data_IF_255626815917
#
_entry.id   IF_255626815917
#
_cell.length_a   1.000
_cell.length_b   1.000
_cell.length_c   1.000
_cell.angle_alpha   90.00
_cell.angle_beta   90.00
_cell.angle_gamma   90.00
#
_symmetry.space_group_name_H-M   'P 1'
#
loop_
_entity.id
_entity.type
_entity.pdbx_description
1 polymer ?
#
# COMPACT_ATOMS: atom_id res chain seq x y z
N UNK A 1 9.10 -5.44 5.43
CA UNK A 1 9.95 -4.52 5.29
C UNK A 1 11.63 -4.76 4.38
N UNK A 2 11.69 -5.83 3.99
CA UNK A 2 12.31 -6.08 2.53
C UNK A 2 13.10 -4.46 1.90
N UNK A 3 11.87 -4.05 0.67
CA UNK A 3 12.06 -3.08 -0.02
C UNK A 3 12.02 -1.61 0.81
N UNK A 4 11.77 -2.05 2.10
CA UNK A 4 12.04 -0.09 2.50
C UNK A 4 13.32 0.10 2.95
N UNK A 5 14.39 -1.02 3.40
CA UNK A 5 15.65 -1.61 3.74
C UNK A 5 16.23 -1.29 2.79
N UNK A 6 15.65 -1.65 1.22
CA UNK A 6 16.54 -1.49 0.32
C UNK A 6 16.67 -0.13 -0.26
N UNK A 7 15.43 0.81 -0.58
CA UNK A 7 15.17 1.68 -0.55
C UNK A 7 15.62 2.88 0.24
N UNK A 8 16.70 2.71 1.74
CA UNK A 8 17.13 3.28 2.14
C UNK A 8 16.93 4.98 3.00
N UNK A 9 15.70 5.16 2.67
CA UNK A 9 14.91 6.27 3.39
C UNK A 9 14.47 6.52 4.48
N UNK A 10 14.12 7.43 4.71
CA UNK A 10 12.76 7.12 6.26
C UNK A 10 11.64 6.66 6.21
N UNK A 11 10.94 5.47 6.72
CA UNK A 11 9.25 5.15 6.65
C UNK A 11 8.56 6.84 6.41
N UNK A 12 9.29 7.65 7.09
CA UNK A 12 7.64 8.57 7.26
C UNK A 12 7.62 9.75 5.96
N UNK A 13 8.91 9.12 4.66
CA UNK A 13 8.43 9.73 3.40
C UNK A 13 7.52 8.94 2.37
N UNK A 14 7.10 7.69 3.34
CA UNK A 14 5.96 7.13 2.24
C UNK A 14 4.77 7.62 2.25
N UNK A 15 4.45 8.70 1.34
CA UNK A 15 3.11 9.31 1.55
C UNK A 15 1.58 8.24 1.27
N UNK A 16 1.89 7.46 -0.11
CA UNK A 16 0.84 6.66 0.00
C UNK A 16 1.06 5.08 -0.12
N UNK A 17 0.21 4.17 0.43
CA UNK A 17 0.26 3.16 0.64
C UNK A 17 -1.18 2.52 -0.34
N UNK A 18 -0.56 1.62 -1.22
CA UNK A 18 -1.50 0.70 -2.09
C UNK A 18 -1.60 -0.53 -1.71
N UNK A 19 -2.35 -1.49 -1.35
CA UNK A 19 -2.57 -2.78 -0.90
C UNK A 19 -3.61 -3.56 -1.84
N UNK A 20 -3.31 -4.86 -1.93
CA UNK A 20 -4.02 -5.58 -3.03
C UNK A 20 -4.16 -6.67 -1.79
N UNK A 21 -5.52 -7.00 -1.52
CA UNK A 21 -5.58 -8.84 -1.31
C UNK A 21 -7.00 -9.84 -2.19
N UNK A 22 -6.40 -10.76 -2.40
CA UNK A 22 -7.74 -11.84 -3.09
C UNK A 22 -7.96 -12.24 -2.25
N UNK A 23 -7.47 -12.90 -0.97
CA UNK A 23 -7.69 -13.46 0.58
C UNK A 23 -8.68 -12.99 1.26
N UNK A 24 -9.76 -12.66 1.28
CA UNK A 24 -10.67 -12.37 2.16
C UNK A 24 -10.87 -10.68 2.14
N UNK A 25 -12.01 -9.66 2.84
CA UNK A 25 -12.10 -8.66 2.88
C UNK A 25 -12.33 -8.42 4.61
N UNK A 26 -11.26 -7.70 5.09
CA UNK A 26 -11.24 -7.04 6.46
C UNK A 26 -11.95 -6.39 6.86
N UNK A 27 -12.84 -5.49 7.36
CA UNK A 27 -13.03 -4.59 8.47
C UNK A 27 -12.20 -4.11 9.35
N UNK A 28 -11.44 -3.19 10.09
CA UNK A 28 -10.66 -2.49 9.00
C UNK A 28 -9.88 -3.23 7.87
N UNK A 29 -9.51 -2.38 6.91
CA UNK A 29 -8.77 -3.36 5.66
C UNK A 29 -7.30 -3.97 6.54
N UNK A 30 -6.78 -4.91 5.72
CA UNK A 30 -5.19 -5.20 5.71
C UNK A 30 -4.28 -4.30 5.96
N UNK A 31 -4.51 -2.86 5.12
CA UNK A 31 -3.53 -2.14 4.88
C UNK A 31 -4.14 -1.30 5.97
N UNK A 32 -4.49 -0.88 7.45
CA UNK A 32 -4.31 -0.59 8.12
C UNK A 32 -3.79 -1.52 9.14
N UNK A 33 -3.71 -2.45 9.04
CA UNK A 33 -3.28 -3.47 9.98
C UNK A 33 -1.51 -3.41 9.58
N UNK A 34 -1.27 -3.59 8.23
CA UNK A 34 0.11 -3.40 8.15
C UNK A 34 1.19 -2.10 7.90
N UNK A 35 0.33 -0.73 7.96
CA UNK A 35 0.84 0.39 8.32
C UNK A 35 1.03 0.27 9.73
N UNK A 36 0.45 -0.14 10.90
CA UNK A 36 0.85 -0.13 12.09
C UNK A 36 2.07 -1.03 12.62
N UNK A 37 1.77 -2.41 12.04
CA UNK A 37 2.95 -3.18 12.03
C UNK A 37 3.94 -2.84 11.38
N UNK A 38 4.37 -1.94 10.42
CA UNK A 38 5.40 -1.36 9.60
C UNK A 38 5.75 0.14 10.20
N UNK A 39 4.67 0.68 10.82
CA UNK A 39 5.34 1.81 11.85
C UNK A 39 5.31 3.05 11.08
N UNK A 40 4.45 3.15 9.83
CA UNK A 40 4.11 4.31 9.17
C UNK A 40 3.23 5.53 9.30
N UNK A 41 3.55 6.31 8.93
CA UNK A 41 2.61 7.64 9.17
C UNK A 41 1.02 7.10 8.91
N UNK A 42 0.19 7.60 10.32
CA UNK A 42 -1.06 7.53 9.79
C UNK A 42 -1.52 8.54 8.70
N UNK A 43 -1.03 9.40 8.56
CA UNK A 43 -1.23 10.25 7.14
C UNK A 43 -1.09 9.91 5.92
N UNK A 44 -0.65 8.92 5.36
CA UNK A 44 -0.31 8.54 4.33
C UNK A 44 -1.66 7.78 3.91
N UNK A 45 -1.96 7.96 2.62
CA UNK A 45 -2.76 7.85 1.52
C UNK A 45 -3.30 6.83 1.33
N UNK A 46 -4.42 5.85 1.66
CA UNK A 46 -4.18 4.30 1.69
C UNK A 46 -5.29 4.06 0.12
N UNK A 47 -4.93 2.90 -0.48
CA UNK A 47 -5.98 2.45 -1.74
C UNK A 47 -5.69 1.37 -1.15
N UNK A 48 -6.93 0.57 -1.11
CA UNK A 48 -7.03 -0.95 -0.29
C UNK A 48 -7.96 -1.46 -1.79
N UNK A 49 -7.34 -2.35 -2.85
CA UNK A 49 -7.98 -2.88 -3.44
C UNK A 49 -8.38 -4.46 -3.35
N UNK A 50 -9.77 -4.53 -3.10
CA UNK A 50 -10.07 -5.76 -2.63
C UNK A 50 -11.16 -6.67 -3.75
N UNK A 51 -10.83 -8.15 -3.73
CA UNK A 51 -11.30 -9.16 -4.74
C UNK A 51 -10.48 -8.64 -6.33
N UNK A 52 -9.32 -8.07 -6.09
CA UNK A 52 -8.43 -8.53 -7.05
C UNK A 52 -7.78 -9.62 -7.29
N UNK A 53 -8.04 -10.23 -8.68
CA UNK A 53 -7.41 -11.70 -8.66
C UNK A 53 -5.94 -12.01 -8.89
N UNK A 54 -5.82 -12.60 -10.10
CA UNK A 54 -4.20 -12.91 -10.21
C UNK A 54 -3.59 -11.32 -11.04
N UNK A 55 -4.31 -10.45 -11.34
CA UNK A 55 -4.07 -9.02 -11.90
C UNK A 55 -4.22 -8.07 -11.44
N UNK A 56 -3.92 -8.50 -9.60
CA UNK A 56 -3.95 -7.23 -8.97
C UNK A 56 -2.25 -6.45 -8.65
N UNK A 57 -1.39 -7.32 -8.94
CA UNK A 57 -0.48 -6.47 -9.17
C UNK A 57 -0.45 -5.21 -9.87
N UNK A 58 -0.31 -5.81 -11.30
CA UNK A 58 -0.69 -4.77 -12.35
C UNK A 58 -1.42 -3.45 -12.03
N UNK A 59 -2.70 -3.90 -11.50
CA UNK A 59 -3.69 -2.78 -10.96
C UNK A 59 -2.87 -2.14 -9.78
N UNK A 60 -2.35 -2.84 -9.10
CA UNK A 60 -1.64 -2.08 -7.98
C UNK A 60 -0.81 -1.13 -8.64
N UNK A 61 0.16 -1.58 -9.29
CA UNK A 61 1.08 -0.55 -10.09
C UNK A 61 0.89 0.34 -10.87
N UNK A 62 -0.72 0.13 -11.62
CA UNK A 62 -1.18 1.51 -12.35
C UNK A 62 -1.59 2.32 -11.66
N UNK A 63 -2.46 2.13 -10.81
CA UNK A 63 -2.63 2.62 -9.44
C UNK A 63 -1.93 4.05 -8.89
N UNK A 64 -0.92 3.17 -8.57
CA UNK A 64 0.63 3.60 -7.38
C UNK A 64 1.09 4.48 -8.46
N UNK A 65 1.46 4.38 -9.83
CA UNK A 65 1.86 5.09 -11.09
C UNK A 65 0.74 6.52 -10.87
N UNK A 66 -0.06 6.34 -11.34
CA UNK A 66 -0.99 7.59 -11.30
C UNK A 66 -1.49 8.39 -9.84
N UNK A 67 -0.80 7.61 -9.39
CA UNK A 67 -0.71 8.53 -7.37
C UNK A 67 0.49 9.10 -7.75
N UNK A 68 1.59 8.52 -7.98
CA UNK A 68 3.04 8.73 -7.81
C UNK A 68 3.02 10.58 -8.64
N UNK A 69 2.23 10.51 -9.91
CA UNK A 69 2.58 11.47 -10.68
C UNK A 69 1.60 12.82 -10.70
N UNK A 70 0.52 12.14 -10.43
CA UNK A 70 -0.79 13.52 -10.04
C UNK A 70 -1.18 13.88 -8.36
N UNK A 71 0.13 13.89 -7.65
CA UNK A 71 0.60 13.61 -6.04
C UNK A 71 0.88 15.46 -6.05
#
# INVERSE_FOLDING_TARGET
EKAIKEWGRPKSDITHLVFCSASGVDMPGSDLQLLKMLGLPMSANRVMLYNVGCHAGGTALRVAKDLAENN
#
